data_IF_785700457493
#
_entry.id   IF_785700457493
#
_cell.length_a   1.000
_cell.length_b   1.000
_cell.length_c   1.000
_cell.angle_alpha   90.00
_cell.angle_beta   90.00
_cell.angle_gamma   90.00
#
_symmetry.space_group_name_H-M   'P 1'
#
loop_
_entity.id
_entity.type
_entity.pdbx_description
1 polymer ?
#
# COMPACT_ATOMS: atom_id res chain seq x y z
N UNK A 1 -33.19 -12.63 4.83
CA UNK A 1 -31.57 -12.47 4.00
C UNK A 1 -30.43 -13.07 4.57
N UNK A 2 -30.44 -14.25 4.03
CA UNK A 2 -29.21 -15.02 3.96
C UNK A 2 -27.87 -14.22 4.07
N UNK A 3 -26.92 -13.87 5.26
CA UNK A 3 -26.00 -13.39 5.04
C UNK A 3 -24.82 -14.57 4.81
N UNK A 4 -24.81 -14.95 3.15
CA UNK A 4 -23.85 -15.46 3.03
C UNK A 4 -22.32 -14.55 2.94
N UNK A 5 -21.41 -14.99 3.79
CA UNK A 5 -20.47 -14.55 3.87
C UNK A 5 -19.76 -14.54 3.03
N UNK A 6 -19.96 -13.61 1.96
CA UNK A 6 -19.08 -13.83 0.51
C UNK A 6 -17.45 -13.71 0.72
N UNK A 7 -16.87 -14.34 1.27
CA UNK A 7 -15.41 -14.77 1.81
C UNK A 7 -15.28 -14.74 0.16
N UNK A 8 -14.11 -13.66 -0.07
CA UNK A 8 -13.49 -13.82 -1.42
C UNK A 8 -12.51 -14.60 -1.19
N UNK A 9 -12.44 -15.90 -2.36
CA UNK A 9 -11.11 -16.37 -2.32
C UNK A 9 -9.91 -15.79 -3.38
N UNK A 10 -8.82 -16.06 -2.29
CA UNK A 10 -7.64 -15.36 -3.29
C UNK A 10 -7.02 -15.89 -3.95
N UNK A 11 -7.63 -16.75 -5.26
CA UNK A 11 -7.09 -17.30 -6.24
C UNK A 11 -7.06 -17.13 -7.39
N UNK A 12 -7.91 -16.30 -7.64
CA UNK A 12 -8.21 -16.07 -9.58
C UNK A 12 -8.10 -15.21 -10.27
N UNK A 13 -6.53 -14.79 -9.81
CA UNK A 13 -6.27 -13.82 -10.62
C UNK A 13 -5.60 -14.26 -12.06
N UNK A 14 -5.81 -13.32 -12.72
CA UNK A 14 -5.87 -13.71 -14.19
C UNK A 14 -4.81 -12.89 -14.95
N UNK A 15 -4.04 -13.39 -16.02
CA UNK A 15 -3.13 -12.69 -16.90
C UNK A 15 -4.04 -11.35 -17.69
N UNK A 16 -3.56 -10.38 -17.68
CA UNK A 16 -4.33 -9.05 -17.96
C UNK A 16 -4.99 -7.94 -16.76
N UNK A 17 -5.12 -8.76 -15.86
CA UNK A 17 -5.71 -8.54 -14.61
C UNK A 17 -4.74 -7.04 -14.04
N UNK A 18 -4.64 -6.22 -12.58
CA UNK A 18 -3.79 -5.34 -12.49
C UNK A 18 -3.77 -5.45 -10.88
N UNK A 19 -2.97 -4.70 -10.45
CA UNK A 19 -2.57 -4.65 -8.74
C UNK A 19 -3.50 -3.52 -8.50
N UNK A 20 -3.84 -3.62 -7.88
CA UNK A 20 -4.45 -2.11 -6.54
C UNK A 20 -4.04 -1.97 -5.59
N UNK A 21 -3.24 -1.13 -4.94
CA UNK A 21 -2.66 -0.88 -3.60
C UNK A 21 -3.88 0.65 -3.38
N UNK A 22 -4.24 0.21 -2.00
CA UNK A 22 -5.35 0.98 -0.92
C UNK A 22 -4.86 2.18 -0.11
N UNK A 23 -3.72 1.97 0.41
CA UNK A 23 -2.94 3.20 1.25
C UNK A 23 -1.33 3.19 0.54
N UNK A 24 -1.22 4.50 1.33
CA UNK A 24 0.56 4.24 0.63
C UNK A 24 1.18 3.53 1.20
N UNK A 25 2.22 3.00 0.81
CA UNK A 25 3.91 2.19 2.14
C UNK A 25 4.75 3.70 2.90
N UNK A 26 5.33 3.32 3.65
CA UNK A 26 6.35 3.96 4.52
C UNK A 26 6.07 4.03 5.60
N UNK A 27 5.12 3.07 6.27
CA UNK A 27 4.98 3.85 7.66
C UNK A 27 5.45 3.06 8.89
N UNK A 28 6.25 2.24 8.45
CA UNK A 28 7.86 2.14 8.92
C UNK A 28 8.65 3.18 9.21
N UNK A 29 8.88 3.70 7.95
CA UNK A 29 9.99 5.18 8.05
C UNK A 29 9.19 6.00 8.82
N UNK A 30 8.26 6.07 8.93
CA UNK A 30 7.34 7.73 9.16
C UNK A 30 7.49 7.47 10.98
N UNK A 31 7.14 5.89 11.34
CA UNK A 31 7.40 5.65 12.44
C UNK A 31 9.06 5.20 13.15
N UNK A 32 9.81 5.17 12.61
CA UNK A 32 11.30 4.91 13.11
C UNK A 32 11.92 6.28 13.06
N UNK A 33 11.87 7.24 12.06
CA UNK A 33 12.56 8.67 12.00
C UNK A 33 11.84 9.59 12.92
N UNK A 34 10.43 9.30 13.16
CA UNK A 34 9.94 9.70 14.37
C UNK A 34 10.15 10.03 15.35
N UNK A 35 10.57 8.55 16.09
CA UNK A 35 11.14 8.11 17.30
C UNK A 35 12.59 8.30 17.01
N UNK A 36 13.30 8.67 16.12
CA UNK A 36 14.65 8.32 16.07
C UNK A 36 14.89 10.56 16.32
N UNK A 37 13.87 10.87 15.57
CA UNK A 37 13.76 12.51 16.21
C UNK A 37 14.06 13.02 17.62
N UNK A 38 12.72 12.00 18.35
CA UNK A 38 12.30 12.36 19.70
C UNK A 38 13.63 12.04 20.72
N UNK A 39 14.48 10.70 20.31
CA UNK A 39 15.31 10.60 21.11
C UNK A 39 16.92 11.16 20.54
N UNK A 40 16.51 11.97 19.68
CA UNK A 40 18.10 12.50 18.90
C UNK A 40 19.13 11.65 18.71
N UNK A 41 18.46 10.32 18.04
CA UNK A 41 19.45 9.29 17.76
C UNK A 41 20.76 9.46 16.91
N UNK A 42 21.90 8.90 17.03
CA UNK A 42 22.50 9.34 15.42
C UNK A 42 22.00 8.88 14.17
N UNK A 43 21.13 8.28 13.80
CA UNK A 43 20.50 7.94 12.33
C UNK A 43 20.21 9.30 11.88
N UNK A 44 18.95 10.86 13.36
CA UNK A 44 18.36 11.33 12.98
C UNK A 44 19.87 12.79 13.15
N UNK A 45 20.76 13.03 14.14
CA UNK A 45 21.66 14.19 13.80
C UNK A 45 22.64 14.04 13.45
N UNK A 46 23.11 12.99 12.98
CA UNK A 46 23.79 12.26 12.29
C UNK A 46 24.08 12.37 10.45
N UNK A 47 22.81 12.84 10.02
CA UNK A 47 22.24 12.25 8.66
C UNK A 47 20.79 13.28 8.16
N UNK A 48 20.07 12.84 8.77
CA UNK A 48 18.63 13.26 8.48
C UNK A 48 18.12 14.54 9.08
N UNK A 49 18.48 14.74 9.97
CA UNK A 49 18.50 16.32 10.47
C UNK A 49 19.11 17.50 9.83
N UNK A 50 19.64 17.30 8.28
CA UNK A 50 20.30 17.90 7.55
C UNK A 50 19.64 17.85 6.16
N UNK A 51 18.68 16.82 6.48
CA UNK A 51 17.92 16.15 4.76
C UNK A 51 16.62 16.35 5.18
N UNK A 52 15.95 16.37 6.01
CA UNK A 52 14.12 16.14 6.70
C UNK A 52 13.78 17.54 8.00
N UNK A 53 13.31 18.49 7.60
CA UNK A 53 12.63 19.32 8.76
C UNK A 53 12.33 18.51 10.30
N UNK A 54 12.06 18.52 11.49
CA UNK A 54 11.26 18.27 12.53
C UNK A 54 9.84 18.26 12.55
N UNK A 55 9.04 19.27 11.50
CA UNK A 55 7.96 19.75 11.53
C UNK A 55 7.10 18.57 9.93
N UNK A 56 8.08 18.54 8.81
CA UNK A 56 7.59 17.15 8.18
C UNK A 56 7.97 16.07 8.26
N UNK A 57 8.68 15.65 9.37
CA UNK A 57 8.68 14.23 10.12
C UNK A 57 7.74 14.26 11.24
N UNK A 58 7.30 15.33 11.70
CA UNK A 58 5.57 15.07 12.44
C UNK A 58 4.61 14.82 11.42
N UNK A 59 4.50 15.25 10.37
CA UNK A 59 3.58 15.64 9.59
C UNK A 59 3.41 14.48 8.79
N UNK A 60 4.43 13.61 8.85
CA UNK A 60 5.06 12.14 8.04
C UNK A 60 3.85 11.29 8.96
N UNK A 61 4.65 11.91 10.58
CA UNK A 61 4.26 10.56 11.39
C UNK A 61 2.75 10.34 11.50
N UNK A 62 2.24 12.22 11.75
CA UNK A 62 0.55 12.06 11.28
C UNK A 62 0.14 11.27 10.44
N UNK A 63 0.70 11.82 9.29
CA UNK A 63 -0.42 11.32 7.85
C UNK A 63 0.14 9.51 8.00
N UNK A 64 1.05 9.01 8.37
CA UNK A 64 0.90 7.64 8.77
C UNK A 64 0.04 7.07 9.48
N UNK A 65 -0.38 7.97 10.96
CA UNK A 65 -1.08 7.38 11.65
C UNK A 65 -2.91 7.48 11.33
N UNK A 66 -2.78 8.92 10.61
CA UNK A 66 -4.16 8.35 10.08
C UNK A 66 -4.86 7.24 8.51
N UNK A 67 -3.56 6.87 8.24
CA UNK A 67 -3.23 5.89 7.30
C UNK A 67 -3.57 4.51 7.97
N UNK A 68 -2.66 4.69 9.09
CA UNK A 68 -2.85 2.78 9.66
C UNK A 68 -4.31 2.68 10.88
N UNK A 69 -4.93 3.88 11.06
CA UNK A 69 -6.00 4.20 11.53
C UNK A 69 -7.54 3.83 10.61
N UNK A 70 -7.09 4.08 9.22
CA UNK A 70 -8.45 3.95 8.24
C UNK A 70 -8.73 2.26 8.31
N UNK A 71 -10.14 2.11 8.28
CA UNK A 71 -10.27 0.71 7.70
C UNK A 71 -10.65 0.08 6.49
N UNK A 72 -9.90 -1.02 6.01
CA UNK A 72 -10.21 -1.35 5.16
C UNK A 72 -11.44 -2.09 4.58
N UNK A 73 -12.49 -1.44 5.55
CA UNK A 73 -13.96 -2.02 5.05
C UNK A 73 -14.45 -1.41 4.07
N UNK A 74 -14.14 -0.34 3.76
CA UNK A 74 -14.35 0.12 2.12
C UNK A 74 -14.16 -0.18 1.11
N UNK A 75 -13.05 -0.90 1.50
CA UNK A 75 -12.05 -1.90 -0.07
C UNK A 75 -12.83 -2.80 -0.28
N UNK A 76 -12.91 -3.85 1.27
CA UNK A 76 -13.41 -5.04 0.68
C UNK A 76 -14.75 -5.25 0.23
N UNK A 77 -15.76 -3.83 0.95
CA UNK A 77 -17.18 -4.12 0.17
C UNK A 77 -16.73 -3.56 -1.17
N UNK A 78 -15.79 -2.83 -1.47
CA UNK A 78 -16.14 -2.81 -2.66
C UNK A 78 -15.29 -3.47 -4.23
N UNK A 79 -14.80 -4.64 -3.68
CA UNK A 79 -13.95 -5.55 -4.24
C UNK A 79 -15.56 -6.74 -4.91
N UNK A 80 -16.40 -6.93 -4.08
CA UNK A 80 -17.58 -7.28 -4.74
C UNK A 80 -18.30 -6.93 -5.97
N UNK A 81 -18.21 -5.79 -5.69
CA UNK A 81 -18.59 -4.66 -6.78
C UNK A 81 -17.85 -4.67 -8.23
N UNK A 82 -16.52 -4.66 -8.02
CA UNK A 82 -16.15 -4.37 -9.17
C UNK A 82 -15.28 -5.74 -9.37
N UNK A 83 -15.59 -7.15 -8.86
CA UNK A 83 -15.29 -8.25 -9.62
C UNK A 83 -13.76 -8.27 -9.37
N UNK A 84 -12.87 -8.23 -8.02
CA UNK A 84 -11.69 -8.47 -7.50
C UNK A 84 -11.69 -10.53 -7.82
N UNK A 85 -10.59 -10.38 -8.25
CA UNK A 85 -10.11 -12.01 -8.44
C UNK A 85 -8.91 -12.23 -7.33
N UNK A 86 -8.79 -11.23 -6.61
CA UNK A 86 -8.45 -12.19 -5.00
C UNK A 86 -7.18 -10.95 -4.56
N UNK A 87 -6.89 -11.17 -3.27
CA UNK A 87 -6.60 -9.86 -1.93
C UNK A 87 -5.49 -10.15 -1.00
N UNK A 88 -4.81 -9.44 -0.75
CA UNK A 88 -3.88 -9.55 0.88
C UNK A 88 -3.90 -8.34 1.39
N UNK A 89 -3.48 -8.23 2.35
CA UNK A 89 -3.21 -7.37 3.17
C UNK A 89 -1.96 -6.92 3.23
N UNK A 90 -1.31 -5.50 3.54
CA UNK A 90 0.09 -5.32 3.50
C UNK A 90 0.77 -5.05 4.79
N UNK A 91 1.20 -6.07 5.64
CA UNK A 91 1.73 -5.83 6.79
C UNK A 91 3.20 -5.90 6.66
N UNK A 92 3.67 -6.88 7.89
CA UNK A 92 5.15 -6.59 8.38
C UNK A 92 5.77 -7.41 7.42
N UNK A 93 5.75 -7.97 6.15
CA UNK A 93 6.50 -8.46 5.01
C UNK A 93 7.10 -7.65 4.39
N UNK A 94 5.81 -6.32 4.00
CA UNK A 94 6.33 -5.48 3.18
C UNK A 94 5.74 -5.90 1.69
N UNK A 95 5.23 -4.53 1.06
CA UNK A 95 4.19 -4.89 -0.42
C UNK A 95 4.98 -6.01 -0.85
N UNK A 96 6.02 -6.26 -1.16
CA UNK A 96 6.59 -7.33 -2.40
C UNK A 96 6.38 -8.76 -1.78
N UNK A 97 6.47 -8.72 -0.15
CA UNK A 97 6.42 -10.13 0.56
C UNK A 97 5.11 -10.18 0.65
N UNK A 98 3.96 -9.75 1.04
CA UNK A 98 2.48 -9.67 0.73
C UNK A 98 2.41 -10.63 -1.21
N UNK A 99 2.81 -9.45 -1.58
CA UNK A 99 2.56 -9.91 -3.21
C UNK A 99 3.00 -10.95 -3.76
N UNK A 100 4.13 -11.49 -3.09
CA UNK A 100 4.79 -13.28 -3.38
C UNK A 100 3.66 -13.80 -2.85
N UNK A 101 3.45 -13.72 -0.89
CA UNK A 101 2.05 -14.84 -1.03
C UNK A 101 1.35 -15.08 -1.24
N UNK A 102 0.62 -13.44 -2.15
CA UNK A 102 -0.64 -13.60 -3.08
C UNK A 102 -0.59 -14.35 -4.05
N UNK A 103 1.01 -13.91 -4.79
CA UNK A 103 0.75 -14.89 -5.75
C UNK A 103 1.10 -16.36 -5.90
N UNK A 104 1.82 -16.58 -4.88
CA UNK A 104 1.73 -18.34 -5.04
C UNK A 104 0.31 -19.23 -4.77
N UNK A 105 -0.40 -18.18 -4.03
CA UNK A 105 -2.26 -19.05 -3.58
C UNK A 105 -2.95 -19.13 -5.33
N UNK A 106 -2.29 -18.41 -5.77
CA UNK A 106 -3.01 -18.17 -7.11
C UNK A 106 -3.58 -19.97 -7.68
N UNK A 107 -5.05 -19.96 -8.74
CA UNK A 107 -5.08 -20.88 -9.39
C UNK A 107 -4.06 -21.14 -10.26
N UNK A 108 -3.96 -20.06 -11.24
CA UNK A 108 -3.02 -20.16 -12.14
C UNK A 108 -1.49 -20.19 -11.93
N UNK A 109 -0.44 -21.38 -12.58
CA UNK A 109 0.60 -21.57 -12.30
C UNK A 109 1.51 -20.90 -13.34
N UNK A 110 0.75 -20.04 -14.26
CA UNK A 110 1.81 -19.51 -15.67
C UNK A 110 1.55 -17.83 -15.48
N UNK A 111 1.29 -17.44 -14.38
CA UNK A 111 1.49 -15.56 -13.92
C UNK A 111 2.41 -14.97 -13.00
N UNK A 112 2.82 -14.32 -12.98
CA UNK A 112 3.52 -13.28 -12.39
C UNK A 112 2.90 -11.71 -11.98
N UNK A 113 3.63 -10.92 -10.94
CA UNK A 113 3.07 -9.68 -10.22
C UNK A 113 3.98 -8.79 -10.94
N UNK A 114 3.90 -8.18 -11.60
CA UNK A 114 4.76 -7.03 -12.39
C UNK A 114 4.75 -5.57 -11.05
N UNK A 115 5.08 -5.55 -10.66
CA UNK A 115 4.79 -3.77 -9.47
C UNK A 115 5.89 -2.97 -10.01
N UNK A 116 5.24 -2.13 -10.89
CA UNK A 116 5.82 -0.88 -11.57
C UNK A 116 5.42 0.44 -11.19
N UNK A 117 4.99 1.00 -9.88
CA UNK A 117 4.72 1.74 -8.89
C UNK A 117 4.70 1.37 -7.61
N UNK A 118 5.33 2.37 -6.66
CA UNK A 118 4.95 2.54 -5.27
C UNK A 118 4.42 3.99 -4.71
N UNK A 119 3.33 3.56 -4.25
CA UNK A 119 2.84 5.40 -3.89
C UNK A 119 3.23 5.10 -2.59
N UNK A 120 4.01 6.17 -2.27
CA UNK A 120 4.64 6.33 -0.76
C UNK A 120 4.31 7.49 -0.13
N UNK A 121 4.09 7.67 1.40
CA UNK A 121 4.04 8.99 2.16
C UNK A 121 5.28 9.96 1.96
N UNK A 122 4.65 10.80 1.49
CA UNK A 122 5.47 12.20 0.98
C UNK A 122 6.48 12.14 2.10
N UNK A 123 8.01 12.16 1.53
CA UNK A 123 9.11 12.06 2.46
C UNK A 123 10.05 10.99 2.84
N UNK A 124 8.87 9.62 3.09
CA UNK A 124 9.58 8.26 3.18
C UNK A 124 10.27 8.01 2.27
N UNK A 125 10.13 8.46 0.74
CA UNK A 125 10.93 7.99 -0.02
C UNK A 125 12.27 8.72 -0.05
N UNK A 126 12.62 9.86 0.28
CA UNK A 126 13.74 10.98 0.42
C UNK A 126 14.55 10.41 1.88
N UNK A 127 14.00 9.65 3.10
CA UNK A 127 14.29 9.40 4.39
C UNK A 127 14.74 8.03 3.56
N UNK A 128 14.33 7.18 2.95
CA UNK A 128 14.52 5.94 2.74
C UNK A 128 15.99 5.88 1.84
N UNK A 129 16.04 7.21 0.57
CA UNK A 129 17.60 6.87 -0.07
C UNK A 129 18.58 7.68 0.59
N UNK A 130 18.14 8.50 2.12
CA UNK A 130 18.97 9.21 2.77
C UNK A 130 19.71 8.00 3.50
N UNK A 131 18.83 7.01 3.76
CA UNK A 131 19.37 5.71 4.52
C UNK A 131 20.31 4.70 4.02
N UNK A 132 20.79 4.74 2.20
CA UNK A 132 20.94 3.67 1.82
C UNK A 132 19.95 2.87 1.51
N UNK A 133 18.68 2.86 1.72
CA UNK A 133 17.25 1.72 1.62
C UNK A 133 17.65 0.98 2.91
N UNK A 134 17.94 1.47 3.90
CA UNK A 134 18.43 0.28 5.16
C UNK A 134 17.40 -0.21 5.86
N UNK A 135 15.67 0.30 5.68
CA UNK A 135 14.81 0.46 6.02
C UNK A 135 13.95 -0.91 5.17
N UNK A 136 14.60 -0.62 3.79
CA UNK A 136 13.54 -1.48 2.63
C UNK A 136 12.79 -1.08 2.00
N UNK A 137 12.22 0.10 2.11
CA UNK A 137 10.76 0.77 1.45
C UNK A 137 11.15 0.42 -0.01
N UNK A 138 11.84 1.21 -0.90
CA UNK A 138 12.19 1.15 -2.35
C UNK A 138 12.39 -0.18 -2.77
N UNK A 139 12.94 -1.27 -1.93
CA UNK A 139 13.09 -2.55 -1.87
C UNK A 139 11.67 -3.56 -2.02
N UNK A 140 10.50 -2.64 -1.50
CA UNK A 140 9.22 -3.58 -0.99
C UNK A 140 9.31 -4.56 0.07
N UNK A 141 10.05 -4.56 0.91
CA UNK A 141 10.48 -4.95 2.11
C UNK A 141 10.15 -4.49 3.46
N UNK A 142 9.82 -3.04 3.38
CA UNK A 142 9.62 -2.56 4.56
C UNK A 142 8.49 -2.64 5.58
N UNK A 143 8.46 -3.11 6.41
CA UNK A 143 6.76 -3.54 7.39
C UNK A 143 6.70 -2.77 7.21
N UNK A 144 5.12 -3.09 7.11
CA UNK A 144 3.44 -2.13 7.02
C UNK A 144 2.93 -2.12 8.67
N UNK A 145 2.61 -1.05 9.43
CA UNK A 145 1.57 -1.44 10.40
C UNK A 145 0.31 -1.15 9.93
N UNK A 146 -0.95 -2.11 9.70
CA UNK A 146 -2.53 -1.81 9.36
C UNK A 146 -2.48 -1.13 7.79
N UNK A 147 -1.42 -1.89 6.85
CA UNK A 147 -1.28 -1.31 5.92
C UNK A 147 -3.31 -1.55 4.62
N UNK A 148 -2.62 -1.36 3.55
CA UNK A 148 -3.70 -1.62 2.35
C UNK A 148 -4.36 -2.71 2.29
N UNK A 149 -5.26 -3.19 1.65
CA UNK A 149 -5.45 -4.38 0.86
C UNK A 149 -4.29 -4.37 -0.62
N UNK A 150 -3.66 -4.97 -1.37
CA UNK A 150 -3.30 -5.30 -1.92
C UNK A 150 -4.26 -6.13 -3.07
N UNK A 151 -4.83 -6.11 -4.36
CA UNK A 151 -5.94 -6.04 -4.17
C UNK A 151 -5.78 -6.44 -6.14
N UNK A 152 -6.28 -7.30 -6.51
CA UNK A 152 -6.03 -7.85 -7.73
C UNK A 152 -7.41 -8.26 -8.65
N UNK A 153 -7.58 -6.88 -9.59
CA UNK A 153 -9.02 -6.55 -10.28
C UNK A 153 -8.60 -6.86 -11.73
N UNK A 154 -9.56 -6.89 -12.98
CA UNK A 154 -9.86 -6.57 -13.97
C UNK A 154 -9.36 -5.45 -14.49
N UNK A 155 -8.87 -4.97 -15.32
CA UNK A 155 -8.18 -4.04 -15.84
C UNK A 155 -9.01 -2.83 -15.68
N UNK A 156 -10.33 -3.25 -16.71
CA UNK A 156 -11.39 -2.64 -16.88
C UNK A 156 -12.04 -2.22 -15.53
N UNK A 157 -12.49 -2.78 -14.48
CA UNK A 157 -12.76 -1.93 -13.38
C UNK A 157 -12.14 -1.55 -12.48
N UNK A 158 -10.50 -1.73 -12.21
CA UNK A 158 -9.36 -0.86 -11.66
C UNK A 158 -9.61 0.69 -11.23
N UNK A 159 -9.86 0.87 -12.45
CA UNK A 159 -9.93 2.79 -12.35
C UNK A 159 -11.60 3.21 -11.34
N UNK A 160 -12.48 2.58 -11.93
CA UNK A 160 -13.80 2.88 -11.32
C UNK A 160 -13.90 2.15 -10.19
N UNK A 161 -13.23 1.27 -9.73
CA UNK A 161 -12.50 0.84 -8.04
C UNK A 161 -11.70 1.99 -7.04
N UNK A 162 -11.13 2.29 -7.88
CA UNK A 162 -10.19 3.49 -7.48
C UNK A 162 -10.74 4.77 -7.03
N UNK A 163 -11.73 4.83 -8.16
CA UNK A 163 -12.23 6.36 -8.29
C UNK A 163 -13.61 6.44 -6.95
N UNK A 164 -14.40 5.31 -7.20
CA UNK A 164 -15.37 5.13 -6.31
C UNK A 164 -15.00 5.07 -4.56
N UNK A 165 -13.92 4.44 -4.33
CA UNK A 165 -13.24 4.01 -2.78
C UNK A 165 -12.94 5.59 -2.39
N UNK A 166 -12.11 6.50 -3.43
CA UNK A 166 -11.70 7.57 -3.18
C UNK A 166 -12.65 8.26 -2.97
N UNK A 167 -14.13 8.17 -3.87
CA UNK A 167 -15.29 8.88 -3.10
C UNK A 167 -15.68 8.56 -1.89
N UNK A 168 -15.73 7.62 -1.55
CA UNK A 168 -16.11 6.81 -0.17
C UNK A 168 -15.99 7.28 0.88
N UNK A 169 -14.08 7.41 0.96
CA UNK A 169 -13.35 7.23 1.73
C UNK A 169 -12.43 8.81 1.80
N UNK A 170 -12.12 9.34 0.51
CA UNK A 170 -11.73 10.60 0.62
C UNK A 170 -9.97 10.51 0.33
N UNK A 171 -9.40 8.92 0.75
CA UNK A 171 -7.99 8.74 0.43
C UNK A 171 -8.02 8.06 -0.95
N UNK A 172 -6.77 8.68 -1.73
CA UNK A 172 -6.33 7.79 -3.03
C UNK A 172 -6.30 6.43 -3.04
N UNK A 173 -6.43 5.42 -3.93
CA UNK A 173 -5.66 4.64 -3.88
C UNK A 173 -5.13 4.48 -5.72
N UNK A 174 -4.28 2.63 -5.66
CA UNK A 174 -3.26 3.44 -6.72
C UNK A 174 -3.55 1.88 -7.94
N UNK A 175 -3.59 2.10 -9.37
CA UNK A 175 -3.01 0.38 -9.82
C UNK A 175 -1.64 0.42 -9.73
N UNK A 176 -0.61 -0.01 -9.29
CA UNK A 176 0.31 -0.28 -9.22
C UNK A 176 1.43 -1.50 -9.82
N UNK A 177 0.40 -2.55 -10.77
CA UNK A 177 1.31 -3.40 -11.14
C UNK A 177 0.13 -4.12 -11.99
N UNK A 178 0.37 -5.44 -13.01
CA UNK A 178 0.28 -5.54 -14.06
C UNK A 178 0.52 -7.45 -13.37
N UNK A 179 -0.61 -8.12 -13.57
CA UNK A 179 -0.87 -9.95 -13.86
C UNK A 179 -0.25 -10.01 -14.97
N UNK A 180 0.92 -10.43 -15.20
CA UNK A 180 1.58 -10.59 -16.46
C UNK A 180 1.34 -12.39 -16.65
N UNK A 181 1.80 -12.96 -18.36
CA UNK A 181 2.40 -14.56 -18.13
C UNK A 181 3.76 -14.41 -17.83
N UNK A 182 4.04 -15.78 -17.00
CA UNK A 182 5.20 -16.00 -16.94
C UNK A 182 4.90 -17.95 -16.82
N UNK A 183 6.54 -18.28 -16.69
CA UNK A 183 6.61 -19.79 -16.56
C UNK A 183 6.38 -20.49 -15.61
N UNK A 184 6.53 -19.15 -13.97
CA UNK A 184 5.79 -19.95 -13.14
C UNK A 184 5.77 -18.59 -11.85
N UNK A 185 4.81 -18.71 -11.17
CA UNK A 185 4.78 -17.57 -9.88
C UNK A 185 5.54 -16.94 -8.69
N UNK A 186 5.45 -15.83 -9.24
CA UNK A 186 6.40 -14.83 -8.75
C UNK A 186 6.09 -13.37 -8.70
N UNK A 187 6.44 -12.72 -7.37
CA UNK A 187 6.49 -11.11 -7.75
C UNK A 187 7.27 -10.79 -7.79
N UNK A 188 7.76 -9.22 -8.12
CA UNK A 188 9.30 -8.72 -8.38
C UNK A 188 8.36 -7.24 -8.17
N UNK A 189 9.65 -6.28 -8.44
CA UNK A 189 9.75 -4.62 -8.81
C UNK A 189 10.28 -4.94 -9.91
N UNK A 190 9.82 -4.05 -11.06
CA UNK A 190 10.46 -3.38 -12.23
C UNK A 190 11.81 -2.88 -11.64
N UNK A 191 12.56 -2.42 -12.63
CA UNK A 191 14.14 -2.40 -11.85
C UNK A 191 14.07 -0.60 -11.98
N UNK A 192 13.67 0.01 -12.23
CA UNK A 192 13.04 0.94 -11.45
C UNK A 192 11.69 1.91 -11.25
N UNK A 193 11.06 1.11 -10.33
CA UNK A 193 9.23 1.54 -10.45
C UNK A 193 9.94 2.86 -10.30
N UNK A 194 8.55 3.62 -10.86
CA UNK A 194 7.86 4.99 -10.29
C UNK A 194 7.43 5.05 -8.37
N UNK A 195 7.68 6.06 -7.87
CA UNK A 195 7.87 6.63 -6.55
C UNK A 195 6.53 7.65 -6.77
N UNK A 196 5.58 7.46 -6.18
CA UNK A 196 4.61 8.70 -6.11
C UNK A 196 4.68 9.12 -4.79
N UNK A 197 5.18 10.44 -4.19
CA UNK A 197 4.86 11.01 -3.47
C UNK A 197 3.57 11.41 -3.01
N UNK A 198 3.17 10.67 -2.13
CA UNK A 198 1.24 11.04 -1.65
C UNK A 198 1.51 12.11 -0.57
N UNK A 199 0.62 13.07 -0.78
CA UNK A 199 0.78 14.21 -0.19
C UNK A 199 -0.19 14.16 0.94
N UNK A 200 0.38 14.40 2.23
CA UNK A 200 -0.14 14.71 3.44
C UNK A 200 -1.54 15.13 3.77
N UNK A 201 -2.02 16.53 2.99
CA UNK A 201 -3.17 16.36 2.60
C UNK A 201 -4.66 15.58 2.35
N UNK A 202 -4.02 14.50 0.75
CA UNK A 202 -4.87 13.61 0.38
C UNK A 202 -5.22 12.47 1.37
N UNK A 203 -4.15 12.29 2.85
CA UNK A 203 -4.57 11.23 3.88
C UNK A 203 -5.60 11.75 4.66
N UNK A 204 -6.63 11.76 4.62
CA UNK A 204 -7.71 12.33 5.27
C UNK A 204 -7.83 11.28 6.55
N UNK A 205 -8.61 11.92 8.34
CA UNK A 205 -9.12 11.30 9.00
C UNK A 205 -10.42 10.29 8.52
N UNK A 206 -10.32 9.56 9.10
CA UNK A 206 -11.41 8.50 8.88
C UNK A 206 -12.83 9.07 9.34
N UNK A 207 -13.84 9.02 8.11
CA UNK A 207 -15.39 9.50 8.46
C UNK A 207 -15.30 8.91 10.43
N UNK A 208 -15.87 9.60 11.17
CA UNK A 208 -16.60 9.47 11.92
C UNK A 208 -18.11 8.59 11.60
N UNK A 209 -18.14 7.73 11.96
CA UNK A 209 -19.44 7.29 11.86
C UNK A 209 -20.50 7.79 12.32
N UNK A 210 -21.38 8.82 11.81
CA UNK A 210 -22.46 9.57 12.64
C UNK A 210 -23.30 8.15 11.89
N UNK A 211 -23.77 7.54 13.23
CA UNK A 211 -24.79 7.07 13.13
C UNK A 211 -26.39 7.31 12.42
N UNK A 212 -26.21 7.93 11.63
CA UNK A 212 -27.56 8.15 10.65
C UNK A 212 -28.78 7.13 10.31
N UNK A 213 -29.63 6.61 11.16
CA UNK A 213 -30.25 5.45 11.48
C UNK A 213 -30.67 5.02 9.55
#
# INVERSE_FOLDING_TARGET
MRYTLCIYKPDQAAVGDVLVLTKPLGTQVAVSVYYWMLEDSPSWSGNLANIITSDKVKSLFHSATLSMTHLNRTAARLMHKHHAHGCTDVTGFGLLGHANNLVQVQANNHLAFSIHTLPCLEGSSLISRALNDRLKLLQGFSPETSGGLLIVLPRESAQSFCEELTAEIGCPSWIIGDVIEADSKSAFLVPQPEVIDVQHSQIIPPKCSTNSQ
#
